data_IF_319746049012
#
_entry.id   IF_319746049012
#
_cell.length_a   1.000
_cell.length_b   1.000
_cell.length_c   1.000
_cell.angle_alpha   90.00
_cell.angle_beta   90.00
_cell.angle_gamma   90.00
#
_symmetry.space_group_name_H-M   'P 1'
#
loop_
_entity.id
_entity.type
_entity.pdbx_description
1 polymer ?
#
# COMPACT_ATOMS: atom_id res chain seq x y z
N UNK A 1 15.50 7.58 22.33
CA UNK A 1 14.94 6.79 21.43
C UNK A 1 15.66 5.49 21.28
N UNK A 2 15.25 4.49 21.66
CA UNK A 2 16.03 2.80 21.55
C UNK A 2 15.79 2.31 20.09
N UNK A 3 17.02 2.61 19.12
CA UNK A 3 16.97 2.30 17.95
C UNK A 3 16.34 0.86 18.00
N UNK A 4 15.38 0.45 17.15
CA UNK A 4 14.63 -1.18 17.00
C UNK A 4 15.42 -1.53 15.70
N UNK A 5 16.41 -1.64 15.60
CA UNK A 5 17.64 -2.06 14.36
C UNK A 5 16.47 -3.73 13.83
N UNK A 6 15.75 -3.82 12.76
CA UNK A 6 14.70 -5.21 12.38
C UNK A 6 15.86 -5.55 11.98
N UNK A 7 16.43 -6.66 11.82
CA UNK A 7 16.66 -7.88 11.37
C UNK A 7 16.20 -7.92 9.73
N UNK A 8 16.91 -7.02 8.79
CA UNK A 8 16.45 -7.53 7.75
C UNK A 8 17.39 -8.22 6.74
N UNK A 9 16.38 -9.31 5.91
CA UNK A 9 17.22 -10.10 4.94
C UNK A 9 17.56 -9.34 3.67
N UNK A 10 17.27 -8.23 3.68
CA UNK A 10 17.62 -7.02 2.55
C UNK A 10 19.18 -6.75 2.33
N UNK A 11 19.74 -7.03 1.17
CA UNK A 11 21.00 -6.63 1.08
C UNK A 11 20.96 -4.90 1.39
N UNK A 12 19.58 -4.31 2.01
CA UNK A 12 19.86 -3.00 1.94
C UNK A 12 19.00 -2.25 3.62
N UNK A 13 19.47 -1.19 4.04
CA UNK A 13 19.10 -0.69 5.75
C UNK A 13 17.62 -0.43 5.00
N UNK A 14 16.95 -0.71 6.38
CA UNK A 14 15.50 -0.17 6.13
C UNK A 14 15.27 0.59 7.60
N UNK A 15 14.49 1.90 7.49
CA UNK A 15 14.65 2.66 8.63
C UNK A 15 13.14 2.17 9.07
N UNK A 16 12.78 1.38 9.47
CA UNK A 16 11.19 1.13 10.37
C UNK A 16 10.61 2.52 11.29
N UNK A 17 9.94 3.10 10.87
CA UNK A 17 9.67 4.05 11.74
C UNK A 17 7.72 3.89 12.07
N UNK A 18 7.48 3.35 13.46
CA UNK A 18 6.48 3.35 13.80
C UNK A 18 5.69 3.78 14.72
N UNK A 19 4.62 4.44 15.04
CA UNK A 19 3.54 5.08 16.16
C UNK A 19 2.46 4.24 16.60
N UNK A 20 2.58 3.64 18.06
CA UNK A 20 1.37 3.28 18.96
C UNK A 20 0.61 4.95 19.50
N UNK A 21 -0.53 3.79 19.44
CA UNK A 21 -1.44 4.74 20.24
C UNK A 21 -2.19 3.98 21.37
N UNK A 22 -1.97 4.85 22.82
CA UNK A 22 -2.73 3.62 24.04
C UNK A 22 -4.22 3.34 23.70
N UNK A 23 -4.83 2.18 24.18
CA UNK A 23 -5.98 1.97 24.04
C UNK A 23 -6.94 3.02 24.73
N UNK A 24 -7.67 3.43 23.89
CA UNK A 24 -8.86 4.42 24.45
C UNK A 24 -8.83 5.52 24.29
N UNK A 25 -7.05 5.87 23.42
CA UNK A 25 -7.23 7.17 22.82
C UNK A 25 -7.54 7.55 21.55
N UNK A 26 -7.91 8.74 21.38
CA UNK A 26 -7.98 9.53 20.39
C UNK A 26 -7.08 10.27 19.65
N UNK A 27 -7.57 10.76 18.04
CA UNK A 27 -6.04 10.98 17.57
C UNK A 27 -4.93 9.92 16.55
N UNK A 28 -5.31 9.10 16.38
CA UNK A 28 -4.90 8.44 15.19
C UNK A 28 -3.96 9.13 14.13
N UNK A 29 -4.62 10.20 13.50
CA UNK A 29 -4.24 10.99 12.87
C UNK A 29 -2.50 12.03 13.26
N UNK A 30 -2.73 12.42 14.65
CA UNK A 30 -1.38 13.58 15.13
C UNK A 30 -0.29 11.90 15.29
N UNK A 31 -1.04 10.80 14.98
CA UNK A 31 0.09 9.72 15.30
C UNK A 31 1.13 9.38 14.15
N UNK A 32 0.44 9.43 13.23
CA UNK A 32 0.70 9.15 11.93
C UNK A 32 1.47 10.80 11.27
N UNK A 33 0.86 11.91 12.10
CA UNK A 33 1.70 13.30 11.52
C UNK A 33 3.34 12.78 12.09
N UNK A 34 3.23 12.65 13.06
CA UNK A 34 4.38 12.24 14.13
C UNK A 34 5.41 11.64 13.23
N UNK A 35 5.16 10.49 13.20
CA UNK A 35 5.59 9.50 12.15
C UNK A 35 6.21 10.13 10.79
N UNK A 36 5.41 10.44 10.05
CA UNK A 36 5.84 11.22 8.87
C UNK A 36 7.11 12.42 9.50
N UNK A 37 6.67 13.12 10.39
CA UNK A 37 7.84 14.48 10.69
C UNK A 37 9.20 13.32 10.98
N UNK A 38 8.81 12.72 11.60
CA UNK A 38 10.26 12.03 12.63
C UNK A 38 10.82 11.10 11.45
N UNK A 39 10.25 10.66 10.45
CA UNK A 39 10.89 10.08 9.17
C UNK A 39 11.86 11.45 8.30
N UNK A 40 11.49 12.38 7.99
CA UNK A 40 12.32 13.27 7.63
C UNK A 40 13.60 13.85 8.43
N UNK A 41 14.03 13.10 9.62
CA UNK A 41 15.56 13.00 10.46
C UNK A 41 16.39 12.54 9.98
N UNK A 42 15.63 11.74 9.15
CA UNK A 42 16.49 10.01 8.75
C UNK A 42 16.99 10.83 7.06
N UNK A 43 17.90 10.36 6.72
CA UNK A 43 18.21 9.86 5.27
C UNK A 43 17.76 9.09 4.45
N UNK A 44 17.19 8.88 3.16
CA UNK A 44 16.16 8.10 2.58
C UNK A 44 16.58 8.40 0.67
N UNK A 45 16.71 7.11 -0.02
CA UNK A 45 16.28 7.39 -0.96
C UNK A 45 14.90 7.57 -1.33
N UNK A 46 13.82 6.50 -0.73
CA UNK A 46 12.15 6.92 -0.88
C UNK A 46 11.68 6.05 0.25
N UNK A 47 10.85 6.60 0.26
CA UNK A 47 9.63 6.68 1.63
C UNK A 47 8.56 5.93 1.22
N UNK A 48 8.40 5.10 1.84
CA UNK A 48 6.53 3.75 2.04
C UNK A 48 6.16 4.31 2.98
N UNK A 49 5.03 4.96 2.90
CA UNK A 49 3.84 4.99 3.92
C UNK A 49 2.93 3.98 3.64
N UNK A 50 2.76 3.28 4.85
CA UNK A 50 2.15 1.85 4.96
C UNK A 50 0.36 2.70 5.87
N UNK A 51 -0.91 3.09 5.15
CA UNK A 51 -1.35 3.48 5.55
C UNK A 51 -2.45 2.29 6.12
N UNK A 52 -3.21 2.75 7.32
CA UNK A 52 -4.40 2.20 7.46
C UNK A 52 -5.51 2.07 6.76
N UNK A 53 -6.36 1.00 6.39
CA UNK A 53 -7.24 0.58 5.41
C UNK A 53 -8.58 1.83 5.24
N UNK A 54 -8.94 1.86 4.64
CA UNK A 54 -10.83 2.58 4.46
C UNK A 54 -10.21 4.14 3.85
N UNK A 55 -11.03 5.20 4.03
CA UNK A 55 -10.48 6.42 3.51
C UNK A 55 -10.97 7.49 4.70
N UNK A 56 -10.30 7.29 6.10
CA UNK A 56 -10.20 7.94 6.59
C UNK A 56 -9.12 9.20 6.75
N UNK A 57 -9.19 9.88 8.30
CA UNK A 57 -8.02 10.86 8.38
C UNK A 57 -6.51 9.92 8.34
N UNK A 58 -6.29 8.82 8.88
CA UNK A 58 -4.74 8.50 8.21
C UNK A 58 -4.08 7.78 6.96
N UNK A 59 -5.34 7.54 6.16
CA UNK A 59 -4.95 7.83 4.87
C UNK A 59 -5.07 9.10 4.25
N UNK A 60 -5.70 10.07 4.41
CA UNK A 60 -5.74 11.79 4.42
C UNK A 60 -4.00 11.90 4.01
N UNK A 61 -3.77 12.01 5.73
CA UNK A 61 -2.70 12.06 6.13
C UNK A 61 -1.38 11.55 4.87
N UNK A 62 -1.35 9.92 4.65
CA UNK A 62 -0.56 9.70 3.88
C UNK A 62 -0.48 10.16 2.48
N UNK A 63 -1.70 10.70 1.99
CA UNK A 63 -1.58 11.27 0.51
C UNK A 63 -1.41 12.26 0.47
N UNK A 64 -1.56 13.20 1.31
CA UNK A 64 -1.38 14.49 1.20
C UNK A 64 0.51 14.46 1.30
N UNK A 65 0.81 13.97 1.94
CA UNK A 65 2.41 13.61 2.14
C UNK A 65 3.39 12.65 1.09
N UNK A 66 1.90 12.54 0.07
CA UNK A 66 3.14 11.18 -1.32
C UNK A 66 3.34 12.10 -2.96
N UNK A 67 3.92 11.89 -3.07
CA UNK A 67 4.41 12.07 -4.32
C UNK A 67 3.45 11.03 -5.42
N UNK A 68 3.29 9.93 -4.47
CA UNK A 68 2.37 9.26 -5.68
C UNK A 68 2.04 8.30 -4.76
N UNK A 69 1.00 7.35 -5.07
CA UNK A 69 -0.18 6.83 -4.47
C UNK A 69 -0.31 5.35 -5.09
N UNK A 70 -0.32 4.13 -4.38
CA UNK A 70 -0.53 2.90 -4.75
C UNK A 70 -1.87 2.79 -3.93
N UNK A 71 -2.80 2.53 -4.66
CA UNK A 71 -4.31 2.02 -4.13
C UNK A 71 -4.24 0.80 -4.32
N UNK A 72 -4.48 -0.12 -3.23
CA UNK A 72 -5.04 -1.25 -3.35
C UNK A 72 -6.39 -1.46 -3.00
N UNK A 73 -7.11 -2.31 -4.04
CA UNK A 73 -8.54 -2.72 -3.81
C UNK A 73 -8.72 -4.02 -3.86
N UNK A 74 -9.88 -4.30 -3.59
CA UNK A 74 -10.22 -5.75 -4.09
C UNK A 74 -11.31 -5.89 -4.92
N UNK A 75 -11.69 -6.91 -5.86
CA UNK A 75 -13.13 -7.16 -6.71
C UNK A 75 -14.14 -7.32 -6.17
N UNK A 76 -14.77 -6.18 -5.66
CA UNK A 76 -16.01 -6.69 -4.56
C UNK A 76 -16.72 -5.36 -4.79
N UNK A 77 -18.35 -5.35 -4.36
CA UNK A 77 -18.94 -3.93 -4.69
C UNK A 77 -18.63 -3.09 -3.66
N UNK A 78 -17.81 -3.21 -2.41
CA UNK A 78 -17.52 -2.61 -1.07
C UNK A 78 -16.16 -2.29 -1.54
N UNK A 79 -15.55 -2.88 -2.24
CA UNK A 79 -14.07 -2.25 -2.67
C UNK A 79 -13.90 -1.54 -3.45
N UNK A 80 -14.94 -1.69 -4.29
CA UNK A 80 -15.03 -0.83 -5.63
C UNK A 80 -15.76 0.51 -5.56
N UNK A 81 -16.65 0.69 -4.87
CA UNK A 81 -17.17 1.81 -3.81
C UNK A 81 -16.38 2.85 -2.99
N UNK A 82 -15.23 2.17 -1.79
CA UNK A 82 -14.50 3.08 -1.18
C UNK A 82 -13.22 3.03 -2.04
N UNK A 83 -12.39 2.90 -3.25
CA UNK A 83 -12.04 2.98 -4.29
C UNK A 83 -12.32 3.60 -5.10
N UNK A 84 -13.75 4.23 -5.27
CA UNK A 84 -14.11 5.26 -6.00
C UNK A 84 -13.80 6.69 -5.29
N UNK A 85 -14.03 6.39 -3.50
CA UNK A 85 -14.13 7.71 -2.72
C UNK A 85 -12.56 8.28 -2.59
N UNK A 86 -11.87 7.06 -2.71
CA UNK A 86 -10.05 7.57 -2.76
C UNK A 86 -9.79 8.07 -4.13
N UNK A 87 -10.06 7.72 -5.11
CA UNK A 87 -9.55 8.25 -6.28
C UNK A 87 -10.03 9.57 -6.16
N UNK A 88 -11.30 9.55 -5.60
CA UNK A 88 -11.51 11.57 -5.75
C UNK A 88 -10.65 11.68 -4.77
N UNK A 89 -10.33 11.36 -3.67
CA UNK A 89 -9.54 11.90 -2.46
C UNK A 89 -8.02 12.35 -3.10
N UNK A 90 -7.77 11.76 -3.59
CA UNK A 90 -6.35 11.34 -4.63
C UNK A 90 -6.35 12.56 -6.01
N UNK A 91 -7.52 13.05 -6.56
CA UNK A 91 -7.15 13.60 -7.40
C UNK A 91 -7.37 14.89 -6.95
N UNK A 92 -8.30 15.32 -5.99
CA UNK A 92 -8.11 16.76 -5.78
C UNK A 92 -7.10 16.87 -4.90
N UNK A 93 -6.46 16.36 -4.61
CA UNK A 93 -5.00 16.31 -3.62
C UNK A 93 -4.20 16.68 -4.60
N UNK A 94 -4.41 15.99 -6.04
CA UNK A 94 -3.21 16.35 -7.03
C UNK A 94 -1.99 15.32 -7.05
N UNK A 95 -2.16 13.81 -6.65
CA UNK A 95 -1.60 13.43 -6.43
C UNK A 95 -1.36 12.15 -7.17
N UNK A 96 -0.32 12.17 -8.21
CA UNK A 96 -0.53 10.51 -8.49
C UNK A 96 -0.44 9.55 -8.57
N UNK A 97 -1.30 8.57 -9.06
CA UNK A 97 -1.85 7.25 -8.52
C UNK A 97 -1.98 6.20 -9.62
N UNK A 98 -1.49 4.73 -8.96
CA UNK A 98 -1.93 3.93 -9.68
C UNK A 98 -3.05 2.43 -8.87
N UNK A 99 -3.95 2.22 -9.41
CA UNK A 99 -5.00 0.70 -8.80
C UNK A 99 -4.43 -0.63 -9.04
N UNK A 100 -4.14 -0.97 -7.99
CA UNK A 100 -4.10 -2.84 -8.12
C UNK A 100 -5.45 -3.37 -7.44
N UNK A 101 -5.44 -3.79 -8.08
CA UNK A 101 -6.45 -4.90 -7.59
C UNK A 101 -6.11 -6.34 -7.41
N UNK A 102 -6.06 -6.44 -5.92
CA UNK A 102 -5.65 -7.96 -5.01
C UNK A 102 -6.74 -8.34 -4.66
N UNK A 103 -6.87 -9.68 -5.57
CA UNK A 103 -7.46 -10.44 -5.83
C UNK A 103 -8.72 -10.34 -6.60
N UNK A 104 -8.78 -11.15 -7.66
CA UNK A 104 -9.90 -10.87 -8.96
C UNK A 104 -10.63 -11.84 -8.38
N UNK A 105 -11.43 -12.01 -7.63
CA UNK A 105 -12.42 -12.53 -7.23
C UNK A 105 -13.68 -12.81 -7.71
N UNK A 106 -14.06 -11.41 -8.24
CA UNK A 106 -15.40 -11.12 -9.37
C UNK A 106 -15.10 -10.81 -10.89
N UNK A 107 -14.72 -11.00 -11.81
CA UNK A 107 -14.46 -10.73 -12.97
C UNK A 107 -15.06 -9.64 -13.85
N UNK A 108 -16.78 -9.39 -12.88
CA UNK A 108 -17.28 -8.88 -13.66
C UNK A 108 -17.24 -7.44 -12.84
N UNK A 109 -16.74 -7.40 -11.64
CA UNK A 109 -16.49 -6.22 -10.71
C UNK A 109 -14.75 -5.51 -11.33
N UNK A 110 -14.40 -6.82 -11.40
CA UNK A 110 -12.56 -6.32 -11.57
C UNK A 110 -12.48 -5.53 -13.24
N UNK A 111 -13.58 -6.16 -14.09
CA UNK A 111 -13.73 -5.34 -15.39
C UNK A 111 -14.28 -3.56 -15.31
N UNK A 112 -15.31 -3.58 -14.66
CA UNK A 112 -15.72 -2.31 -13.85
C UNK A 112 -14.89 -1.62 -13.28
N UNK A 113 -13.82 -1.92 -12.20
CA UNK A 113 -13.04 -1.05 -11.75
C UNK A 113 -11.50 -0.65 -12.87
N UNK A 114 -11.32 -2.08 -13.51
CA UNK A 114 -10.47 -1.08 -14.73
C UNK A 114 -11.02 -0.12 -15.94
N UNK A 115 -12.12 -0.51 -16.03
CA UNK A 115 -12.91 0.07 -17.03
C UNK A 115 -13.03 1.75 -16.22
N UNK A 116 -13.48 2.05 -14.69
CA UNK A 116 -13.61 2.90 -13.86
C UNK A 116 -12.31 3.83 -14.44
N UNK A 117 -11.29 2.86 -13.89
CA UNK A 117 -10.03 3.87 -13.56
C UNK A 117 -8.95 3.99 -14.69
N UNK A 118 -9.04 3.40 -16.30
CA UNK A 118 -8.47 4.01 -16.93
C UNK A 118 -6.97 3.46 -16.80
N UNK A 119 -6.38 4.40 -17.49
CA UNK A 119 -4.77 4.74 -17.34
C UNK A 119 -4.33 4.48 -16.41
N UNK A 120 -4.52 5.08 -15.36
CA UNK A 120 -4.01 4.57 -13.84
C UNK A 120 -4.13 3.07 -13.21
N UNK A 121 -4.82 2.78 -14.03
CA UNK A 121 -4.90 0.57 -13.78
C UNK A 121 -3.63 0.04 -14.17
N UNK A 122 -2.84 -0.39 -12.61
CA UNK A 122 -1.82 -0.84 -12.97
C UNK A 122 -1.92 -2.50 -13.41
N UNK A 123 -2.50 -3.20 -12.64
CA UNK A 123 -2.56 -4.83 -12.71
C UNK A 123 -3.63 -5.49 -11.86
N UNK A 124 -4.09 -6.64 -11.72
CA UNK A 124 -4.46 -7.01 -10.77
C UNK A 124 -3.00 -8.51 -10.49
N UNK A 125 -3.42 -8.50 -9.02
CA UNK A 125 -3.02 -9.90 -8.10
C UNK A 125 -3.67 -11.14 -8.00
N UNK A 126 -3.30 -12.00 -8.99
CA UNK A 126 -4.61 -13.64 -8.79
C UNK A 126 -4.46 -14.06 -7.38
N UNK A 127 -5.53 -14.55 -7.34
CA UNK A 127 -5.58 -16.01 -5.70
C UNK A 127 -4.15 -16.23 -5.48
N UNK A 128 -4.15 -16.20 -4.34
CA UNK A 128 -2.53 -16.91 -4.07
C UNK A 128 -2.36 -17.84 -3.18
N UNK A 129 -2.57 -19.13 -3.10
CA UNK A 129 -3.00 -20.07 -1.79
C UNK A 129 -1.59 -20.35 -1.47
N UNK A 130 -0.09 -19.90 -2.08
CA UNK A 130 0.85 -19.75 -1.05
C UNK A 130 0.80 -19.24 0.21
N UNK A 131 0.25 -17.86 -0.33
CA UNK A 131 -0.05 -16.80 1.10
C UNK A 131 -0.34 -17.43 2.41
N UNK A 132 -1.54 -17.74 2.75
CA UNK A 132 -1.81 -18.81 3.74
C UNK A 132 -0.87 -19.61 4.62
N UNK A 133 0.16 -20.62 3.32
CA UNK A 133 1.59 -21.23 3.72
C UNK A 133 2.78 -20.24 4.03
N UNK A 134 2.97 -19.35 3.88
CA UNK A 134 3.89 -18.33 4.14
C UNK A 134 3.54 -17.92 5.12
N UNK A 135 2.20 -16.92 5.85
CA UNK A 135 1.74 -16.47 6.89
C UNK A 135 1.62 -17.77 7.87
N UNK A 136 1.29 -19.28 7.93
CA UNK A 136 1.79 -19.96 8.58
C UNK A 136 3.00 -20.01 8.84
N UNK A 137 3.94 -19.56 8.33
CA UNK A 137 5.46 -20.30 8.06
C UNK A 137 6.18 -18.80 8.77
N UNK A 138 5.58 -17.78 9.30
CA UNK A 138 6.20 -16.41 9.18
C UNK A 138 7.47 -15.81 8.08
N UNK A 139 6.75 -16.28 6.95
CA UNK A 139 7.34 -15.70 6.24
C UNK A 139 6.84 -14.93 5.38
N UNK A 140 7.63 -13.98 4.92
CA UNK A 140 6.47 -12.73 4.09
C UNK A 140 6.30 -13.58 2.62
N UNK A 141 5.26 -13.47 2.23
CA UNK A 141 4.75 -14.24 1.10
C UNK A 141 5.25 -14.16 -0.56
N UNK A 142 6.15 -13.11 -0.08
CA UNK A 142 6.79 -12.83 -1.43
C UNK A 142 8.49 -13.85 -1.23
N UNK A 143 8.69 -14.67 -0.12
CA UNK A 143 9.60 -15.76 -0.54
C UNK A 143 9.34 -17.21 -0.95
N UNK A 144 7.72 -17.31 -0.75
CA UNK A 144 7.36 -18.29 -1.62
C UNK A 144 7.27 -18.18 -3.00
N UNK A 145 7.57 -18.77 -3.88
CA UNK A 145 6.92 -18.61 -5.27
C UNK A 145 5.61 -19.08 -5.51
N UNK A 146 4.89 -18.12 -5.76
CA UNK A 146 3.21 -18.26 -5.78
C UNK A 146 3.11 -17.37 -6.93
N UNK A 147 2.08 -17.21 -7.19
CA UNK A 147 1.40 -16.65 -8.68
C UNK A 147 1.72 -15.12 -8.41
N UNK A 148 1.30 -14.50 -6.96
CA UNK A 148 0.85 -13.38 -6.89
C UNK A 148 2.42 -12.96 -6.29
N UNK A 149 3.61 -13.47 -5.76
CA UNK A 149 4.75 -13.43 -5.88
C UNK A 149 5.48 -12.81 -7.04
N UNK A 150 5.25 -13.55 -8.04
CA UNK A 150 5.46 -13.60 -9.09
C UNK A 150 4.61 -12.29 -10.32
N UNK A 151 3.80 -11.93 -9.88
CA UNK A 151 3.04 -10.88 -10.52
C UNK A 151 3.38 -9.63 -10.15
N UNK A 152 4.02 -9.46 -8.73
CA UNK A 152 4.08 -8.58 -7.75
C UNK A 152 5.89 -8.19 -8.67
N UNK A 153 6.70 -8.80 -8.54
CA UNK A 153 7.57 -8.67 -9.14
C UNK A 153 7.66 -7.91 -10.82
N UNK A 154 6.98 -8.70 -11.68
CA UNK A 154 6.27 -8.16 -12.94
C UNK A 154 5.71 -6.63 -13.06
N UNK A 155 4.98 -6.49 -12.00
CA UNK A 155 4.76 -4.66 -11.59
C UNK A 155 5.78 -4.13 -11.35
N UNK A 156 6.74 -4.41 -10.32
CA UNK A 156 7.46 -3.90 -9.85
C UNK A 156 8.46 -3.17 -11.03
N UNK A 157 9.04 -4.13 -11.49
CA UNK A 157 9.86 -4.09 -13.36
C UNK A 157 9.25 -3.06 -14.28
N UNK A 158 7.81 -2.74 -14.44
CA UNK A 158 7.03 -1.87 -15.02
C UNK A 158 7.13 -0.72 -14.72
N UNK A 159 6.99 -0.32 -13.43
CA UNK A 159 5.96 0.70 -12.66
C UNK A 159 7.25 1.48 -12.00
N UNK A 160 8.09 0.79 -11.12
CA UNK A 160 8.95 1.80 -10.45
C UNK A 160 9.86 2.79 -11.38
N UNK A 161 9.61 2.53 -12.37
CA UNK A 161 10.68 3.51 -13.04
C UNK A 161 9.74 4.89 -13.43
N UNK A 162 8.00 4.86 -13.25
CA UNK A 162 7.50 5.76 -13.58
C UNK A 162 7.46 6.86 -11.86
N UNK A 163 8.16 6.33 -10.65
CA UNK A 163 7.84 6.14 -9.61
C UNK A 163 9.20 7.71 -9.15
N UNK A 164 9.79 7.72 -10.34
CA UNK A 164 10.68 8.57 -10.21
C UNK A 164 10.73 9.96 -11.47
#
# INVERSE_FOLDING_TARGET
MKEKYTLSFANYSINLISGDIMKGKTGSGKVVEGVIKTSDDFDYDFRVMDSAPGTGYPVLTCITNSDYAVLVTEATSLGFKDLKKLIGIVEKKGVSYGVVTNMDTDPEIANQIRSYVGENYVSSLPYDETIPLALKKSLPPTRLKGPSSKKLNEICEKKISKIR
#
